data_IF_620206934926
#
_entry.id   IF_620206934926
#
_cell.length_a   1.000
_cell.length_b   1.000
_cell.length_c   1.000
_cell.angle_alpha   90.00
_cell.angle_beta   90.00
_cell.angle_gamma   90.00
#
_symmetry.space_group_name_H-M   'P 1'
#
loop_
_entity.id
_entity.type
_entity.pdbx_description
1 polymer ?
#
# COMPACT_ATOMS: atom_id res chain seq x y z
N UNK A 1 -43.30 5.40 -12.30
CA UNK A 1 -44.45 6.33 -12.16
C UNK A 1 -44.77 7.37 -13.71
N UNK A 2 -43.87 8.05 -14.54
CA UNK A 2 -43.86 8.79 -15.80
C UNK A 2 -44.78 7.57 -17.09
N UNK A 3 -44.14 5.70 -16.65
CA UNK A 3 -44.88 5.13 -17.66
C UNK A 3 -46.29 4.08 -17.12
N UNK A 4 -46.82 4.52 -15.55
CA UNK A 4 -47.75 4.19 -15.65
C UNK A 4 -48.98 4.77 -15.46
N UNK A 5 -50.22 4.00 -16.31
CA UNK A 5 -51.58 4.75 -16.64
C UNK A 5 -52.17 5.08 -15.55
N UNK A 6 -52.81 6.33 -15.72
CA UNK A 6 -53.63 7.14 -14.96
C UNK A 6 -54.63 6.53 -13.88
N UNK A 7 -54.72 5.31 -14.22
CA UNK A 7 -55.87 4.58 -13.21
C UNK A 7 -55.43 3.84 -12.35
N UNK A 8 -53.74 3.65 -12.46
CA UNK A 8 -53.02 2.83 -11.57
C UNK A 8 -52.93 2.92 -10.03
N UNK A 9 -53.13 2.19 -9.05
CA UNK A 9 -53.30 2.28 -7.89
C UNK A 9 -52.03 2.42 -7.62
N UNK A 10 -51.70 3.44 -6.54
CA UNK A 10 -50.20 3.71 -6.28
C UNK A 10 -49.59 2.80 -5.57
N UNK A 11 -50.18 2.14 -4.71
CA UNK A 11 -49.77 0.99 -3.99
C UNK A 11 -48.77 -0.24 -4.89
N UNK A 12 -49.74 -0.36 -5.76
CA UNK A 12 -49.22 -1.74 -6.71
C UNK A 12 -47.85 -0.84 -7.98
N UNK A 13 -47.40 0.43 -7.63
CA UNK A 13 -46.55 1.01 -8.23
C UNK A 13 -45.27 0.82 -7.24
N UNK A 14 -45.80 0.85 -5.51
CA UNK A 14 -44.28 1.13 -4.86
C UNK A 14 -43.83 -0.57 -4.63
N UNK A 15 -42.80 -0.10 -5.05
CA UNK A 15 -41.56 -1.28 -4.83
C UNK A 15 -41.23 -1.32 -2.96
N UNK A 16 -41.44 -2.56 -2.14
CA UNK A 16 -41.67 -2.85 -1.30
C UNK A 16 -40.25 -2.90 -0.32
N UNK A 17 -39.32 -3.84 -1.40
CA UNK A 17 -38.03 -3.99 -1.07
C UNK A 17 -37.10 -3.18 -1.39
N UNK A 18 -36.78 -2.17 -1.33
CA UNK A 18 -36.56 -0.76 -1.11
C UNK A 18 -34.86 -1.10 -0.19
N UNK A 19 -33.81 -0.83 -0.93
CA UNK A 19 -32.78 -1.00 0.43
C UNK A 19 -32.71 0.02 0.97
N UNK A 20 -32.55 0.13 1.92
CA UNK A 20 -32.82 1.28 2.79
C UNK A 20 -30.96 0.60 4.47
N UNK A 21 -30.47 1.77 4.80
CA UNK A 21 -29.45 1.83 5.76
C UNK A 21 -29.96 2.84 6.98
N UNK A 22 -29.56 2.22 8.50
CA UNK A 22 -30.01 2.81 9.56
C UNK A 22 -28.82 4.00 9.94
N UNK A 23 -29.11 4.50 11.32
CA UNK A 23 -28.29 5.84 11.71
C UNK A 23 -27.23 5.47 12.01
N UNK A 24 -27.00 4.36 12.99
CA UNK A 24 -25.89 3.73 13.61
C UNK A 24 -25.06 2.80 12.92
N UNK A 25 -25.21 2.05 11.65
CA UNK A 25 -24.10 1.89 10.85
C UNK A 25 -23.30 2.70 10.00
N UNK A 26 -22.21 2.18 9.56
CA UNK A 26 -20.83 2.67 9.63
C UNK A 26 -21.03 3.08 8.18
N UNK A 27 -20.42 3.64 7.26
CA UNK A 27 -19.94 4.61 6.16
C UNK A 27 -19.61 3.29 5.38
N UNK A 28 -18.74 2.13 5.74
CA UNK A 28 -18.26 0.89 5.37
C UNK A 28 -19.51 0.27 5.41
N UNK A 29 -20.24 -0.04 5.95
CA UNK A 29 -20.99 -1.45 5.98
C UNK A 29 -22.18 -0.43 4.80
N UNK A 30 -22.57 0.76 4.51
CA UNK A 30 -23.59 1.03 3.66
C UNK A 30 -22.65 1.61 2.20
N UNK A 31 -21.79 1.48 2.36
CA UNK A 31 -21.00 1.45 0.65
C UNK A 31 -21.06 -0.05 0.40
N UNK A 32 -20.89 -1.24 0.94
CA UNK A 32 -20.50 -2.70 0.79
C UNK A 32 -22.33 -3.02 0.66
N UNK A 33 -23.29 -2.68 0.88
CA UNK A 33 -24.53 -3.03 0.76
C UNK A 33 -25.48 -2.47 -0.14
N UNK A 34 -24.29 -0.88 -0.77
CA UNK A 34 -25.03 -0.44 -2.10
C UNK A 34 -24.34 -0.67 -3.33
N UNK A 35 -22.84 -1.31 -3.43
CA UNK A 35 -22.45 -1.58 -4.53
C UNK A 35 -23.35 -2.82 -5.18
N UNK A 36 -24.03 -3.36 -5.05
CA UNK A 36 -24.93 -4.46 -5.88
C UNK A 36 -26.29 -3.82 -6.17
N UNK A 37 -26.18 -2.09 -6.05
CA UNK A 37 -27.49 -1.67 -5.86
C UNK A 37 -27.27 -0.01 -7.16
N UNK A 38 -28.50 -0.05 -8.19
CA UNK A 38 -28.03 0.84 -9.26
C UNK A 38 -29.18 1.94 -8.37
N UNK A 39 -29.87 1.92 -7.56
CA UNK A 39 -30.27 3.27 -7.43
C UNK A 39 -29.68 4.45 -6.92
N UNK A 40 -30.19 5.30 -7.33
CA UNK A 40 -29.56 7.04 -7.31
C UNK A 40 -29.44 7.36 -5.36
N UNK A 41 -30.64 6.67 -4.76
CA UNK A 41 -30.49 7.18 -3.71
C UNK A 41 -30.79 6.47 -2.40
N UNK A 42 -30.86 6.61 -1.37
CA UNK A 42 -31.04 5.65 -0.52
C UNK A 42 -31.71 6.05 0.96
N UNK A 43 -32.65 5.29 1.49
CA UNK A 43 -33.18 6.12 2.38
C UNK A 43 -32.24 5.68 3.89
N UNK A 44 -32.28 6.80 5.10
CA UNK A 44 -31.69 6.66 5.98
C UNK A 44 -32.84 6.24 7.30
N UNK A 45 -32.53 5.42 7.95
CA UNK A 45 -34.11 5.02 9.16
C UNK A 45 -33.57 4.96 10.40
N UNK A 46 -33.76 5.95 11.10
CA UNK A 46 -34.03 5.52 12.42
C UNK A 46 -34.51 4.09 13.57
N UNK A 47 -34.14 3.91 14.58
CA UNK A 47 -34.83 2.75 15.13
C UNK A 47 -36.21 2.50 15.41
N UNK A 48 -37.02 3.32 14.90
CA UNK A 48 -38.20 3.13 14.73
C UNK A 48 -39.05 3.21 13.59
N UNK A 49 -37.78 2.76 12.20
CA UNK A 49 -38.16 3.37 11.20
C UNK A 49 -39.15 4.30 10.23
N UNK A 50 -38.77 5.54 10.63
CA UNK A 50 -38.37 6.54 9.89
C UNK A 50 -37.41 7.02 9.30
N UNK A 51 -37.76 8.21 8.38
CA UNK A 51 -37.23 8.48 7.30
C UNK A 51 -36.18 9.77 8.13
N UNK A 52 -34.72 9.40 8.29
CA UNK A 52 -34.07 10.67 8.96
C UNK A 52 -33.66 11.45 7.58
N UNK A 53 -33.24 10.92 6.43
CA UNK A 53 -32.61 11.48 5.67
C UNK A 53 -32.66 10.41 4.10
N UNK A 54 -31.62 10.99 3.20
CA UNK A 54 -31.58 10.39 1.78
C UNK A 54 -29.89 10.77 1.50
N UNK A 55 -29.74 9.14 1.61
CA UNK A 55 -27.95 9.22 1.44
C UNK A 55 -27.76 9.12 -0.51
N UNK A 56 -27.16 9.87 -1.28
CA UNK A 56 -27.27 10.05 -2.37
C UNK A 56 -26.50 9.25 -3.37
N UNK A 57 -26.06 8.83 -4.83
CA UNK A 57 -25.28 8.47 -5.00
C UNK A 57 -23.66 9.25 -5.56
N UNK A 58 -23.88 10.52 -5.34
CA UNK A 58 -22.73 11.38 -5.16
C UNK A 58 -22.41 11.76 -3.76
N UNK A 59 -22.94 11.92 -2.35
CA UNK A 59 -22.64 11.32 -1.22
C UNK A 59 -21.73 10.28 -1.12
N UNK A 60 -22.06 9.35 -1.80
CA UNK A 60 -21.02 8.20 -1.46
C UNK A 60 -19.66 8.45 -2.55
N UNK A 61 -19.74 8.93 -3.40
CA UNK A 61 -18.74 9.18 -4.48
C UNK A 61 -17.82 10.10 -3.78
N UNK A 62 -18.32 10.88 -2.68
CA UNK A 62 -17.67 11.98 -2.30
C UNK A 62 -16.54 11.48 -0.80
N UNK A 63 -17.67 10.49 -0.47
CA UNK A 63 -16.75 9.78 0.67
C UNK A 63 -15.65 9.01 0.45
N UNK A 64 -16.23 8.31 -0.79
CA UNK A 64 -15.13 6.97 -1.60
C UNK A 64 -14.23 8.28 -2.16
N UNK A 65 -13.93 9.10 -2.59
CA UNK A 65 -13.09 9.49 -3.00
C UNK A 65 -12.03 10.60 -2.00
N UNK A 66 -12.87 11.26 -0.85
CA UNK A 66 -12.21 11.37 0.43
C UNK A 66 -11.54 10.23 1.11
N UNK A 67 -11.64 9.14 1.23
CA UNK A 67 -10.87 8.26 1.75
C UNK A 67 -9.52 7.44 0.89
N UNK A 68 -10.06 7.71 -0.30
CA UNK A 68 -9.08 7.58 -1.48
C UNK A 68 -8.13 8.14 -1.02
N UNK A 69 -7.63 9.37 -1.06
CA UNK A 69 -7.32 10.55 -0.73
C UNK A 69 -6.08 10.38 0.31
N UNK A 70 -6.92 10.31 1.70
CA UNK A 70 -6.70 9.79 2.50
C UNK A 70 -5.51 8.80 2.55
N UNK A 71 -5.83 7.65 1.55
CA UNK A 71 -5.26 6.30 1.58
C UNK A 71 -3.66 6.44 0.93
N UNK A 72 -4.19 7.64 -0.14
CA UNK A 72 -2.52 8.06 -0.30
C UNK A 72 -1.97 9.03 0.40
N UNK A 73 -2.27 9.47 0.99
CA UNK A 73 -1.65 11.05 1.49
C UNK A 73 -1.01 9.56 2.52
N UNK A 74 -1.11 8.51 3.21
CA UNK A 74 -0.55 7.55 4.37
C UNK A 74 0.13 6.91 3.32
N UNK A 75 0.27 6.43 2.21
CA UNK A 75 1.12 5.71 1.38
C UNK A 75 2.48 6.38 0.78
N UNK A 76 2.32 7.65 1.06
CA UNK A 76 3.39 8.95 1.12
C UNK A 76 3.80 9.23 2.47
N UNK A 77 3.31 8.46 3.44
CA UNK A 77 4.05 9.30 5.02
C UNK A 77 3.34 10.39 5.27
N UNK A 78 2.03 10.65 4.67
CA UNK A 78 1.59 11.98 5.23
C UNK A 78 0.75 11.39 6.65
N UNK A 79 0.35 12.64 7.11
CA UNK A 79 -0.75 13.02 8.13
C UNK A 79 -2.16 13.23 8.14
N UNK A 80 -2.44 13.57 6.52
CA UNK A 80 -3.43 14.10 6.23
C UNK A 80 -3.58 14.13 4.83
N UNK A 81 -4.52 14.17 4.07
CA UNK A 81 -4.56 14.90 2.31
C UNK A 81 -3.72 16.31 2.87
N UNK A 82 -3.54 16.45 1.48
CA UNK A 82 -2.87 17.91 1.21
C UNK A 82 -3.29 18.90 0.10
N UNK A 83 -3.95 19.73 0.57
CA UNK A 83 -5.10 20.87 -0.76
C UNK A 83 -3.74 21.39 -1.34
N UNK A 84 -4.28 22.04 -2.59
CA UNK A 84 -3.75 22.71 -2.95
C UNK A 84 -3.10 24.14 -3.03
N UNK A 85 -4.58 24.83 -2.31
CA UNK A 85 -3.86 26.00 -1.61
C UNK A 85 -3.65 26.00 -0.21
N UNK A 86 -3.30 25.10 0.08
CA UNK A 86 -2.61 25.03 1.45
C UNK A 86 -1.46 25.90 1.87
N UNK A 87 -1.51 26.31 3.22
CA UNK A 87 -0.05 27.57 3.61
C UNK A 87 0.79 26.73 4.44
N UNK A 88 2.06 27.08 3.45
CA UNK A 88 2.99 26.40 3.57
C UNK A 88 3.33 25.53 5.22
N UNK A 89 2.71 26.68 6.15
CA UNK A 89 3.02 26.17 7.76
C UNK A 89 1.88 24.68 8.03
N UNK A 90 1.05 24.24 7.20
CA UNK A 90 0.04 22.82 7.59
C UNK A 90 0.95 22.51 6.93
N UNK A 91 0.97 21.94 5.47
CA UNK A 91 1.71 21.03 4.90
C UNK A 91 3.17 20.62 5.13
N UNK A 92 4.34 21.92 6.03
CA UNK A 92 5.37 21.25 7.00
C UNK A 92 4.80 20.52 7.78
N UNK A 93 3.56 20.93 8.78
CA UNK A 93 2.88 19.98 9.79
C UNK A 93 3.01 18.51 9.70
N UNK A 94 2.16 18.54 8.69
CA UNK A 94 1.88 17.19 7.86
C UNK A 94 3.02 16.01 7.62
N UNK A 95 3.79 17.09 6.99
CA UNK A 95 5.46 15.82 6.35
C UNK A 95 6.39 16.10 7.74
N UNK A 96 6.94 16.98 8.05
CA UNK A 96 7.87 17.10 8.64
C UNK A 96 8.14 15.50 10.12
N UNK A 97 6.94 15.46 10.88
CA UNK A 97 6.91 13.93 11.75
C UNK A 97 7.06 12.83 11.05
N UNK A 98 6.92 12.75 10.11
CA UNK A 98 7.36 11.31 9.18
C UNK A 98 8.57 11.71 8.39
N UNK A 99 9.53 12.84 8.42
CA UNK A 99 10.41 12.67 8.11
C UNK A 99 11.45 12.84 9.26
N UNK A 100 11.14 13.18 10.41
CA UNK A 100 12.28 12.88 11.22
C UNK A 100 12.32 11.57 12.20
N UNK A 101 10.94 10.62 11.89
CA UNK A 101 11.24 9.54 12.15
C UNK A 101 12.00 8.85 11.26
N UNK A 102 11.97 9.00 9.97
CA UNK A 102 13.31 8.39 8.66
C UNK A 102 13.98 9.37 8.89
N UNK A 103 14.68 10.46 9.07
CA UNK A 103 15.77 10.35 9.75
C UNK A 103 16.33 9.61 10.96
N UNK A 104 15.67 9.60 12.31
CA UNK A 104 16.01 8.68 12.98
C UNK A 104 16.27 6.99 12.97
N UNK A 105 15.51 6.51 11.89
CA UNK A 105 15.81 5.13 11.17
C UNK A 105 16.83 5.31 10.43
N UNK A 106 17.23 6.18 9.88
CA UNK A 106 18.66 6.42 8.78
C UNK A 106 19.57 6.40 9.72
N UNK A 107 19.74 7.20 11.05
CA UNK A 107 20.99 6.99 12.11
C UNK A 107 20.89 5.78 12.33
N UNK A 108 19.92 4.96 12.65
CA UNK A 108 20.34 3.91 13.29
C UNK A 108 20.86 2.61 12.55
N UNK A 109 20.41 2.74 11.28
CA UNK A 109 20.81 1.98 9.80
C UNK A 109 22.50 2.31 9.58
N UNK A 110 22.40 3.63 9.18
CA UNK A 110 23.88 4.06 9.72
C UNK A 110 24.97 3.42 11.04
N UNK A 111 24.31 3.97 12.21
CA UNK A 111 25.17 3.07 13.21
C UNK A 111 25.65 1.55 12.90
N UNK A 112 24.60 0.39 12.03
CA UNK A 112 24.87 -0.42 12.34
C UNK A 112 25.47 -0.87 11.18
N UNK A 113 25.70 -0.09 10.01
CA UNK A 113 26.79 -0.21 9.12
C UNK A 113 27.84 0.17 9.33
N UNK A 114 28.11 1.06 10.24
CA UNK A 114 29.80 1.39 11.09
C UNK A 114 29.85 0.26 11.98
N UNK A 115 29.33 -0.68 12.37
CA UNK A 115 29.98 -1.58 13.20
C UNK A 115 30.32 -2.77 12.30
N UNK A 116 30.38 -2.88 10.94
CA UNK A 116 30.74 -3.28 10.07
C UNK A 116 31.84 -2.88 8.81
N UNK A 117 32.72 -1.98 9.42
CA UNK A 117 33.48 -0.50 8.89
C UNK A 117 34.38 -1.42 8.56
N UNK A 118 35.20 -2.16 9.08
CA UNK A 118 36.41 -3.06 8.69
C UNK A 118 36.36 -4.02 7.93
N UNK A 119 35.10 -4.61 7.65
CA UNK A 119 34.74 -5.90 6.08
C UNK A 119 34.62 -4.63 5.33
N UNK A 120 33.95 -2.95 5.00
CA UNK A 120 33.55 -2.09 4.26
C UNK A 120 35.31 -1.81 3.81
N UNK A 121 35.29 -1.50 4.48
CA UNK A 121 37.35 -1.28 4.40
C UNK A 121 37.85 -2.44 3.13
N UNK A 122 38.01 -3.24 4.14
CA UNK A 122 38.47 -4.64 3.01
C UNK A 122 37.35 -5.10 2.04
N UNK A 123 36.81 -4.64 1.37
CA UNK A 123 35.78 -4.48 -0.18
C UNK A 123 35.03 -3.32 -0.41
N UNK A 124 35.76 -2.00 -0.47
CA UNK A 124 35.09 -1.41 -1.33
C UNK A 124 34.37 -0.93 -2.38
N UNK A 125 34.43 -1.85 -3.18
CA UNK A 125 33.14 -2.42 -4.27
C UNK A 125 32.07 -2.59 -3.85
N UNK A 126 31.67 -3.52 -2.35
CA UNK A 126 30.81 -3.32 -1.98
C UNK A 126 29.39 -2.14 -1.77
N UNK A 127 30.15 -1.20 -1.08
CA UNK A 127 29.91 -0.15 -0.96
C UNK A 127 29.33 0.53 -2.59
N UNK A 128 29.37 0.44 -3.95
CA UNK A 128 28.70 0.80 -5.13
C UNK A 128 27.64 0.25 -5.15
N UNK A 129 27.89 -0.79 -4.74
CA UNK A 129 25.95 -1.39 -4.80
C UNK A 129 25.11 -1.36 -3.80
N UNK A 130 25.33 -0.67 -2.94
CA UNK A 130 25.09 -0.75 -1.58
C UNK A 130 23.39 0.34 -2.09
N UNK A 131 23.13 1.19 -2.99
CA UNK A 131 22.48 1.96 -3.29
C UNK A 131 21.68 1.56 -4.12
N UNK A 132 21.90 0.42 -4.88
CA UNK A 132 21.09 -0.71 -5.74
C UNK A 132 20.12 -1.44 -5.06
N UNK A 133 21.25 -2.35 -3.24
CA UNK A 133 20.38 -3.07 -2.98
C UNK A 133 19.10 -2.26 -2.07
N UNK A 134 19.85 -1.05 -1.70
CA UNK A 134 18.68 -0.16 -0.87
C UNK A 134 17.16 0.33 -1.62
N UNK A 135 17.81 0.42 -3.57
CA UNK A 135 16.62 1.18 -4.05
C UNK A 135 15.50 -0.15 -4.61
N UNK A 136 16.08 -1.22 -4.73
CA UNK A 136 14.99 -2.22 -5.29
C UNK A 136 14.77 -2.79 -4.40
N UNK A 137 15.29 -3.00 -2.90
CA UNK A 137 14.48 -3.67 -1.99
C UNK A 137 13.17 -2.48 -1.56
N UNK A 138 13.44 -0.98 -1.52
CA UNK A 138 12.36 0.18 -1.41
C UNK A 138 11.19 -0.46 -2.26
N UNK A 139 11.62 -0.31 -3.42
CA UNK A 139 10.72 -0.48 -4.79
C UNK A 139 9.70 -1.86 -4.34
N UNK A 140 10.47 -3.04 -3.86
CA UNK A 140 9.30 -4.30 -3.70
C UNK A 140 8.57 -3.94 -2.29
N UNK A 141 8.96 -2.92 -1.02
CA UNK A 141 8.47 -2.61 -0.22
C UNK A 141 7.15 -1.86 -0.40
N UNK A 142 7.36 -0.68 -1.36
CA UNK A 142 6.57 -0.05 -1.58
C UNK A 142 5.18 -0.77 -2.59
N UNK A 143 5.39 -1.77 -3.46
CA UNK A 143 4.51 -2.45 -4.16
C UNK A 143 4.33 -3.30 -3.15
N UNK A 144 4.81 -3.92 -2.24
CA UNK A 144 3.61 -4.95 -1.19
C UNK A 144 2.47 -3.98 -0.13
N UNK A 145 3.22 -2.74 -0.18
CA UNK A 145 2.28 -1.55 0.80
C UNK A 145 1.17 -1.05 -0.24
N UNK A 146 1.58 -1.46 -1.09
CA UNK A 146 0.26 -0.52 -2.40
C UNK A 146 -0.34 -1.82 -2.59
N UNK A 147 -0.21 -3.16 -2.80
CA UNK A 147 -1.36 -4.11 -3.21
C UNK A 147 -1.87 -4.27 -2.05
N UNK A 148 -1.44 -4.52 -0.82
CA UNK A 148 -2.30 -4.68 0.59
C UNK A 148 -2.98 -3.68 0.86
N UNK A 149 -2.73 -2.31 0.57
CA UNK A 149 -3.85 -1.32 0.89
C UNK A 149 -4.74 -1.47 0.15
N UNK A 150 -4.59 -1.93 -1.26
CA UNK A 150 -5.77 -2.31 -2.11
C UNK A 150 -6.62 -3.09 -1.53
N UNK A 151 -6.04 -4.40 -1.56
CA UNK A 151 -6.81 -5.68 -0.37
C UNK A 151 -7.42 -5.18 0.28
N UNK A 152 -7.02 -4.81 1.46
CA UNK A 152 -7.81 -4.12 2.74
C UNK A 152 -8.68 -3.28 2.37
N UNK A 153 -8.97 -2.37 1.03
CA UNK A 153 -10.02 -1.78 0.69
C UNK A 153 -11.06 -2.08 0.01
N UNK A 154 -10.41 -3.31 -0.55
CA UNK A 154 -11.31 -4.25 -1.69
C UNK A 154 -12.03 -4.89 -1.03
N UNK A 155 -11.78 -5.77 0.01
CA UNK A 155 -11.92 -7.14 1.09
C UNK A 155 -12.24 -6.41 2.79
N UNK A 156 -13.31 -7.17 3.15
CA UNK A 156 -13.14 -7.48 4.47
C UNK A 156 -12.33 -8.90 5.06
N UNK A 157 -10.89 -8.95 5.25
CA UNK A 157 -10.29 -10.13 5.31
C UNK A 157 -10.68 -10.94 6.77
N UNK A 158 -10.82 -11.78 6.65
CA UNK A 158 -10.87 -12.96 7.74
C UNK A 158 -9.22 -12.73 8.48
N UNK A 159 -9.10 -13.12 9.77
CA UNK A 159 -7.76 -13.42 10.36
C UNK A 159 -7.08 -14.37 9.65
N UNK A 160 -7.70 -15.51 9.15
CA UNK A 160 -7.38 -16.68 8.38
C UNK A 160 -6.70 -16.24 6.88
N UNK A 161 -7.46 -15.36 6.60
CA UNK A 161 -7.29 -14.97 4.92
C UNK A 161 -6.05 -14.09 4.71
N UNK A 162 -6.37 -13.09 6.07
CA UNK A 162 -5.04 -12.05 6.13
C UNK A 162 -3.82 -12.73 6.25
N UNK A 163 -3.61 -13.86 7.12
CA UNK A 163 -2.15 -14.57 6.98
C UNK A 163 -1.92 -15.13 5.93
N UNK A 164 -3.05 -15.73 5.48
CA UNK A 164 -2.70 -16.41 3.89
C UNK A 164 -2.26 -15.65 2.95
N UNK A 165 -2.56 -14.09 2.64
CA UNK A 165 -2.18 -13.14 1.88
C UNK A 165 -1.00 -12.56 2.52
N UNK A 166 -0.69 -12.56 3.82
CA UNK A 166 0.68 -12.40 4.05
C UNK A 166 1.57 -13.32 3.39
N UNK A 167 1.44 -14.79 3.42
CA UNK A 167 2.26 -15.86 2.98
C UNK A 167 2.65 -15.50 1.33
N UNK A 168 1.54 -15.19 0.76
CA UNK A 168 1.41 -15.14 -0.94
C UNK A 168 2.54 -13.52 -1.04
N UNK A 169 2.51 -12.54 -0.35
CA UNK A 169 3.15 -11.78 -0.48
C UNK A 169 4.86 -12.10 -0.18
N UNK A 170 5.10 -12.87 0.70
CA UNK A 170 6.34 -13.29 1.11
C UNK A 170 6.86 -14.21 -0.14
N UNK A 171 6.04 -15.13 -0.49
CA UNK A 171 6.26 -15.68 -1.61
C UNK A 171 6.87 -14.69 -3.14
N UNK A 172 5.33 -14.31 -3.21
CA UNK A 172 6.08 -13.05 -3.83
C UNK A 172 7.53 -12.09 -4.00
N UNK A 173 7.67 -11.95 -2.84
CA UNK A 173 8.77 -11.10 -2.33
C UNK A 173 10.26 -12.04 -2.48
N UNK A 174 10.04 -13.05 -2.35
CA UNK A 174 11.16 -14.25 -2.45
C UNK A 174 11.38 -14.55 -3.70
N UNK A 175 10.12 -14.83 -4.69
CA UNK A 175 10.24 -15.07 -6.15
C UNK A 175 11.12 -13.62 -7.05
N UNK A 176 10.76 -12.81 -6.59
CA UNK A 176 11.13 -11.20 -7.20
C UNK A 176 12.48 -11.08 -6.79
N UNK A 177 12.84 -11.74 -5.00
CA UNK A 177 14.34 -11.30 -5.14
C UNK A 177 15.19 -12.17 -5.57
N UNK A 178 14.55 -13.12 -6.02
CA UNK A 178 16.07 -14.60 -6.47
C UNK A 178 15.85 -14.00 -8.21
N UNK A 179 14.80 -14.16 -9.18
CA UNK A 179 14.47 -13.49 -10.09
C UNK A 179 15.86 -12.11 -10.37
N UNK A 180 15.25 -11.26 -9.71
CA UNK A 180 16.18 -9.84 -9.79
C UNK A 180 17.59 -10.08 -9.42
N UNK A 181 18.21 -10.68 -8.18
CA UNK A 181 19.42 -11.26 -7.14
C UNK A 181 19.96 -11.86 -8.61
N UNK A 182 19.56 -12.75 -9.16
CA UNK A 182 19.95 -13.88 -10.11
C UNK A 182 20.63 -12.66 -11.61
N UNK A 183 19.34 -11.91 -11.89
CA UNK A 183 20.18 -11.04 -12.86
C UNK A 183 21.05 -10.19 -12.50
N UNK A 184 21.29 -9.62 -11.45
CA UNK A 184 22.04 -9.06 -10.37
C UNK A 184 23.30 -9.22 -10.00
N UNK A 185 23.42 -10.51 -9.78
CA UNK A 185 24.56 -11.83 -10.24
C UNK A 185 25.51 -11.55 -11.52
N UNK A 186 24.67 -11.52 -12.66
CA UNK A 186 24.80 -11.24 -14.14
C UNK A 186 25.43 -9.85 -14.42
N UNK A 187 24.79 -9.12 -13.95
CA UNK A 187 25.43 -7.84 -14.42
C UNK A 187 26.36 -7.47 -13.48
N UNK A 188 26.31 -7.38 -12.27
CA UNK A 188 27.31 -6.66 -11.21
C UNK A 188 28.67 -7.61 -11.80
N UNK A 189 28.46 -9.12 -11.84
CA UNK A 189 29.65 -9.93 -12.14
C UNK A 189 30.56 -9.68 -13.33
N UNK A 190 29.47 -9.20 -14.51
CA UNK A 190 30.38 -8.61 -15.34
C UNK A 190 30.96 -7.14 -15.31
N UNK A 191 30.41 -6.47 -14.58
CA UNK A 191 31.40 -5.30 -14.40
C UNK A 191 32.28 -5.02 -13.32
N UNK A 192 32.23 -6.19 -12.43
CA UNK A 192 33.36 -5.93 -11.73
C UNK A 192 34.35 -6.84 -12.17
N UNK A 193 34.25 -7.60 -13.38
CA UNK A 193 35.39 -8.13 -14.33
C UNK A 193 36.10 -7.49 -15.46
N UNK A 194 35.03 -6.62 -16.09
CA UNK A 194 35.07 -5.68 -17.57
C UNK A 194 35.77 -4.66 -16.85
N UNK A 195 35.43 -4.06 -15.83
CA UNK A 195 35.39 -2.40 -15.41
C UNK A 195 36.22 -1.81 -14.01
N UNK A 196 36.87 -2.91 -13.78
CA UNK A 196 37.15 -3.39 -12.53
C UNK A 196 38.39 -4.26 -12.76
N UNK A 197 38.68 -4.99 -13.71
CA UNK A 197 40.16 -5.95 -13.95
C UNK A 197 40.18 -7.17 -13.51
N UNK A 198 39.16 -7.52 -12.45
CA UNK A 198 38.95 -8.81 -11.38
C UNK A 198 39.42 -9.88 -12.12
N UNK A 199 39.83 -10.77 -11.62
CA UNK A 199 39.49 -12.22 -12.11
C UNK A 199 38.20 -12.90 -12.02
N UNK A 200 37.55 -13.88 -12.93
CA UNK A 200 35.92 -14.05 -13.17
C UNK A 200 35.78 -14.90 -12.16
N UNK A 201 36.30 -15.15 -11.37
CA UNK A 201 36.27 -16.43 -10.30
C UNK A 201 35.94 -15.22 -8.93
N UNK A 202 36.35 -14.34 -8.36
CA UNK A 202 36.21 -13.09 -7.52
C UNK A 202 35.57 -12.16 -7.91
N UNK A 203 35.37 -12.28 -9.18
CA UNK A 203 33.95 -10.59 -9.63
C UNK A 203 33.06 -11.78 -9.38
N UNK A 204 32.44 -12.85 -10.13
CA UNK A 204 31.14 -13.68 -9.67
C UNK A 204 30.65 -13.82 -8.14
N UNK A 205 31.80 -14.45 -7.47
CA UNK A 205 31.79 -14.55 -5.95
C UNK A 205 31.44 -13.43 -5.35
N UNK A 206 32.29 -12.05 -5.35
CA UNK A 206 31.59 -10.61 -4.83
C UNK A 206 30.17 -10.32 -5.18
N UNK A 207 30.04 -10.78 -6.38
CA UNK A 207 28.54 -10.41 -7.36
C UNK A 207 27.17 -11.22 -6.67
N UNK A 208 27.61 -12.80 -6.52
CA UNK A 208 27.23 -13.47 -5.55
C UNK A 208 26.58 -13.13 -4.25
N UNK A 209 27.41 -12.69 -3.43
CA UNK A 209 27.31 -11.61 -2.19
C UNK A 209 26.26 -10.67 -2.25
N UNK A 210 26.12 -9.61 -3.64
CA UNK A 210 25.24 -8.66 -3.69
C UNK A 210 24.07 -8.97 -4.15
N UNK A 211 24.13 -9.79 -4.87
CA UNK A 211 22.21 -10.98 -5.70
C UNK A 211 22.10 -11.30 -4.23
N UNK A 212 22.52 -12.03 -3.67
CA UNK A 212 22.13 -13.16 -2.59
C UNK A 212 21.83 -12.02 -1.68
N UNK A 213 21.95 -10.72 -1.02
CA UNK A 213 21.85 -9.74 -0.04
C UNK A 213 20.76 -8.85 -0.78
N UNK A 214 20.89 -8.76 -2.14
CA UNK A 214 19.56 -8.39 -2.67
C UNK A 214 18.54 -9.09 -2.50
N UNK A 215 18.28 -10.17 -2.76
CA UNK A 215 17.41 -11.13 -2.61
C UNK A 215 16.80 -11.58 -1.01
N UNK A 216 17.54 -11.43 -0.03
CA UNK A 216 17.11 -11.11 0.87
C UNK A 216 16.38 -10.10 1.36
N UNK A 217 17.30 -8.83 1.01
CA UNK A 217 16.34 -7.36 1.34
C UNK A 217 15.16 -6.93 0.91
N UNK A 218 14.64 -7.38 -0.14
CA UNK A 218 13.75 -7.60 -1.39
C UNK A 218 12.68 -8.06 -0.72
N UNK A 219 13.17 -9.78 -0.19
CA UNK A 219 12.16 -10.53 0.57
C UNK A 219 11.71 -10.14 2.01
N UNK A 220 12.78 -9.48 2.75
CA UNK A 220 12.67 -8.53 4.42
C UNK A 220 11.65 -7.29 4.10
N UNK A 221 11.94 -6.76 2.85
CA UNK A 221 10.80 -5.30 2.39
C UNK A 221 9.78 -5.78 1.97
N UNK A 222 9.34 -6.91 1.46
CA UNK A 222 7.98 -7.23 0.86
C UNK A 222 7.07 -7.94 2.52
N UNK A 223 7.60 -8.19 2.99
CA UNK A 223 7.22 -8.60 4.53
C UNK A 223 7.18 -7.74 5.12
N UNK A 224 7.65 -6.73 5.60
CA UNK A 224 7.56 -5.27 6.09
C UNK A 224 6.71 -4.53 5.84
N UNK A 225 6.70 -4.36 4.20
CA UNK A 225 5.39 -3.16 3.23
C UNK A 225 3.58 -3.85 3.04
N UNK A 226 3.88 -5.42 3.52
CA UNK A 226 2.68 -5.83 3.99
C UNK A 226 2.26 -5.95 5.12
N UNK A 227 2.92 -5.93 6.24
CA UNK A 227 2.46 -6.00 8.08
C UNK A 227 1.96 -4.90 8.03
N UNK A 228 2.65 -3.48 7.75
CA UNK A 228 2.94 -1.80 7.80
C UNK A 228 1.33 -1.96 7.99
N UNK A 229 0.61 -1.71 6.94
CA UNK A 229 -0.74 -2.02 6.75
C UNK A 229 -2.04 -2.38 7.44
N UNK A 230 -1.58 -3.51 7.53
CA UNK A 230 -2.30 -4.66 8.81
C UNK A 230 -2.40 -4.00 9.96
N UNK A 231 -1.19 -3.24 10.69
CA UNK A 231 -1.18 -2.78 12.21
C UNK A 231 -1.80 -1.98 12.42
#
# INVERSE_FOLDING_TARGET
>A
LIVAREYVELESLVTTSYPYVHDHETVDDCIEELKDYSEDSIPVLDKDMHILGVITSQDLVEVVDEEMGEDYAKLAGLSAEEELEEPLGQSLKKRVPWLLILLMLGMIVSSVINMFETVIVGLPIIVTFQSVILGMSGNVGTQSLAVTIRVLMDEELSFKEMVGFVFKEIRVGLCNGLIVGAIAVVFTGMFIWIARGQAIGSAFAISGCIGGALALAMLISSFVGTIIPII
#
